data_IF_402670453271
#
_entry.id   IF_402670453271
#
_cell.length_a   1.000
_cell.length_b   1.000
_cell.length_c   1.000
_cell.angle_alpha   90.00
_cell.angle_beta   90.00
_cell.angle_gamma   90.00
#
_symmetry.space_group_name_H-M   'P 1'
#
loop_
_entity.id
_entity.type
_entity.pdbx_description
1 polymer ?
#
# COMPACT_ATOMS: atom_id res chain seq x y z
N UNK A 1 -59.16 51.99 51.77
CA UNK A 1 -59.88 50.98 50.98
C UNK A 1 -58.95 49.85 51.63
N UNK A 2 -59.24 48.89 52.24
CA UNK A 2 -60.27 48.14 52.03
C UNK A 2 -59.98 46.81 51.00
N UNK A 3 -59.78 45.43 51.20
CA UNK A 3 -60.49 44.29 52.15
C UNK A 3 -59.32 43.50 52.09
N UNK A 4 -58.59 42.72 53.43
CA UNK A 4 -59.39 41.83 53.65
C UNK A 4 -59.36 40.03 52.85
N UNK A 5 -59.36 39.02 53.05
CA UNK A 5 -59.36 37.81 52.76
C UNK A 5 -58.50 36.60 52.86
N UNK A 6 -58.95 35.90 53.61
CA UNK A 6 -58.28 34.41 54.18
C UNK A 6 -58.52 33.12 53.67
N UNK A 7 -57.89 32.35 53.16
CA UNK A 7 -58.07 31.10 52.39
C UNK A 7 -57.53 29.81 53.31
N UNK A 8 -58.19 29.52 53.99
CA UNK A 8 -57.68 27.71 54.12
C UNK A 8 -57.27 27.11 53.09
N UNK A 9 -56.42 26.04 53.11
CA UNK A 9 -56.52 25.09 51.95
C UNK A 9 -55.74 23.98 53.08
N UNK A 10 -56.69 22.44 53.04
CA UNK A 10 -56.24 21.34 53.71
C UNK A 10 -55.63 20.24 53.05
N UNK A 11 -54.78 19.64 53.86
CA UNK A 11 -53.78 18.48 53.39
C UNK A 11 -54.85 17.52 52.96
N UNK A 12 -54.70 16.92 51.95
CA UNK A 12 -55.30 16.03 51.12
C UNK A 12 -54.06 15.05 50.63
N UNK A 13 -53.95 14.10 52.23
CA UNK A 13 -53.04 13.04 51.10
C UNK A 13 -53.72 12.00 50.28
N UNK A 14 -52.99 12.01 49.14
CA UNK A 14 -53.50 10.76 47.77
C UNK A 14 -52.57 9.85 48.32
N UNK A 15 -53.33 8.57 48.47
CA UNK A 15 -52.50 7.15 48.74
C UNK A 15 -51.93 7.22 47.26
N UNK A 16 -50.55 6.83 46.83
CA UNK A 16 -50.42 6.41 45.12
C UNK A 16 -50.13 4.75 45.43
N UNK A 17 -51.59 4.08 44.81
CA UNK A 17 -51.49 2.63 44.60
C UNK A 17 -50.44 2.24 43.12
N UNK A 18 -49.69 1.48 43.21
CA UNK A 18 -48.95 1.37 42.20
C UNK A 18 -49.39 0.41 41.25
N UNK A 19 -50.17 0.48 40.61
CA UNK A 19 -50.27 -0.67 39.27
C UNK A 19 -49.27 -1.10 38.52
N UNK A 20 -49.09 -1.89 39.09
CA UNK A 20 -47.51 -2.52 37.76
C UNK A 20 -48.14 -2.94 36.77
N UNK A 21 -47.96 -1.75 35.53
CA UNK A 21 -48.44 -2.72 34.10
C UNK A 21 -47.25 -4.05 33.79
N UNK A 22 -47.63 -5.04 33.54
CA UNK A 22 -46.99 -5.96 33.17
C UNK A 22 -47.63 -6.50 31.84
N UNK A 23 -46.64 -6.00 30.73
CA UNK A 23 -46.15 -6.19 29.31
C UNK A 23 -46.06 -7.44 29.02
N UNK A 24 -47.09 -8.36 28.78
CA UNK A 24 -46.64 -9.72 28.87
C UNK A 24 -46.67 -9.57 26.68
N UNK A 25 -44.94 -9.56 26.09
CA UNK A 25 -45.04 -10.15 24.76
C UNK A 25 -45.00 -11.56 24.53
N UNK A 26 -45.74 -11.75 24.05
CA UNK A 26 -46.14 -13.00 23.16
C UNK A 26 -44.99 -13.47 21.63
N UNK A 27 -43.53 -13.59 22.66
CA UNK A 27 -42.96 -14.45 21.52
C UNK A 27 -41.63 -14.60 22.21
N UNK A 28 -40.58 -15.90 21.97
CA UNK A 28 -39.54 -16.27 22.39
C UNK A 28 -38.38 -15.10 22.10
N UNK A 29 -37.95 -14.69 23.27
CA UNK A 29 -37.05 -13.74 22.66
C UNK A 29 -35.97 -14.44 22.25
N UNK A 30 -35.40 -13.51 20.81
CA UNK A 30 -34.57 -13.96 20.68
C UNK A 30 -32.87 -14.13 20.96
N UNK A 31 -32.09 -15.22 21.10
CA UNK A 31 -31.12 -15.49 21.84
C UNK A 31 -30.37 -14.20 21.64
N UNK A 32 -29.87 -13.52 22.62
CA UNK A 32 -28.89 -12.08 22.21
C UNK A 32 -27.44 -13.06 22.12
N UNK A 33 -27.38 -12.70 20.67
CA UNK A 33 -25.67 -13.01 20.03
C UNK A 33 -25.29 -11.99 20.55
N UNK A 34 -23.95 -12.10 20.89
CA UNK A 34 -22.94 -11.46 21.48
C UNK A 34 -22.84 -10.31 20.69
N UNK A 35 -22.71 -10.28 19.21
CA UNK A 35 -22.82 -9.19 18.31
C UNK A 35 -23.48 -7.57 18.67
N UNK A 36 -24.46 -7.94 19.51
CA UNK A 36 -25.58 -6.62 20.13
C UNK A 36 -25.15 -6.59 21.22
N UNK A 37 -23.78 -6.75 21.59
CA UNK A 37 -23.15 -5.87 23.24
C UNK A 37 -23.01 -4.28 22.87
N UNK A 38 -23.76 -3.80 24.08
CA UNK A 38 -24.11 -2.30 24.13
C UNK A 38 -25.39 -2.10 23.38
N UNK A 39 -26.00 -2.55 22.49
CA UNK A 39 -27.50 -2.27 21.84
C UNK A 39 -28.47 -2.32 22.98
N UNK A 40 -28.30 -3.61 23.67
CA UNK A 40 -29.95 -4.25 24.47
C UNK A 40 -29.04 -4.65 25.62
N UNK A 41 -29.04 -4.59 27.14
CA UNK A 41 -28.21 -4.74 28.25
C UNK A 41 -26.74 -5.08 28.50
N UNK A 42 -26.70 -5.87 29.75
CA UNK A 42 -25.56 -5.90 30.20
C UNK A 42 -24.61 -6.88 29.02
N UNK A 43 -23.11 -6.87 29.16
CA UNK A 43 -22.38 -7.94 28.69
C UNK A 43 -22.39 -8.99 28.59
N UNK A 44 -22.64 -10.09 27.44
CA UNK A 44 -23.08 -11.28 27.26
C UNK A 44 -22.12 -12.71 27.67
N UNK A 45 -21.20 -11.98 27.47
CA UNK A 45 -20.00 -12.42 28.11
C UNK A 45 -19.35 -12.43 29.86
N UNK A 46 -18.79 -13.78 29.88
CA UNK A 46 -18.48 -13.83 31.85
C UNK A 46 -17.40 -12.82 31.85
N UNK A 47 -16.77 -12.26 32.57
CA UNK A 47 -15.82 -11.06 33.08
C UNK A 47 -14.53 -11.92 32.59
N UNK A 48 -13.88 -11.01 31.68
CA UNK A 48 -12.53 -12.19 31.49
C UNK A 48 -12.55 -12.96 29.79
N UNK A 49 -13.98 -11.96 29.04
CA UNK A 49 -14.10 -12.94 27.70
C UNK A 49 -14.09 -12.03 26.77
N UNK A 50 -14.13 -11.98 25.65
CA UNK A 50 -14.42 -11.30 24.58
C UNK A 50 -15.69 -11.93 23.61
N UNK A 51 -16.30 -10.91 22.55
CA UNK A 51 -17.34 -11.87 21.57
C UNK A 51 -16.57 -12.49 20.36
N UNK A 52 -16.01 -12.91 20.07
CA UNK A 52 -15.58 -13.63 18.79
C UNK A 52 -15.94 -14.46 17.83
N UNK A 53 -16.17 -13.98 16.58
CA UNK A 53 -17.70 -14.99 15.90
C UNK A 53 -18.84 -15.41 16.82
N UNK A 54 -19.38 -14.63 17.70
CA UNK A 54 -20.64 -14.86 17.92
C UNK A 54 -20.03 -16.04 19.60
N UNK A 55 -19.10 -16.33 19.76
CA UNK A 55 -18.94 -17.39 20.45
C UNK A 55 -17.97 -16.39 21.85
N UNK A 56 -18.11 -16.49 23.27
CA UNK A 56 -17.48 -15.99 24.01
C UNK A 56 -16.06 -16.99 24.38
N UNK A 57 -14.62 -15.97 24.04
CA UNK A 57 -13.61 -16.58 23.97
C UNK A 57 -13.10 -15.66 25.16
N UNK A 58 -12.24 -16.54 25.86
CA UNK A 58 -11.29 -16.22 27.18
C UNK A 58 -10.14 -15.04 26.18
N UNK A 59 -10.14 -13.65 27.13
CA UNK A 59 -9.69 -12.97 26.46
C UNK A 59 -8.10 -13.27 26.53
N UNK A 60 -7.18 -12.94 25.61
CA UNK A 60 -5.57 -12.89 25.58
C UNK A 60 -4.95 -12.61 26.65
N UNK A 61 -3.94 -13.01 26.61
CA UNK A 61 -2.54 -11.86 26.86
C UNK A 61 -1.90 -11.03 25.78
N UNK A 62 -2.55 -11.32 24.38
CA UNK A 62 -2.44 -10.77 23.30
C UNK A 62 -3.28 -10.14 22.38
N UNK A 63 -3.54 -8.84 22.41
CA UNK A 63 -4.03 -8.41 21.27
C UNK A 63 -3.70 -8.87 20.14
N UNK A 64 -5.12 -9.03 19.07
CA UNK A 64 -5.18 -8.83 17.89
C UNK A 64 -5.46 -7.50 17.15
N UNK A 65 -4.50 -7.24 16.64
CA UNK A 65 -4.28 -5.80 16.26
C UNK A 65 -5.75 -5.23 15.34
N UNK A 66 -6.07 -4.30 14.82
CA UNK A 66 -6.78 -3.73 13.74
C UNK A 66 -8.52 -4.91 13.40
N UNK A 67 -8.65 -5.11 14.60
CA UNK A 67 -10.19 -5.83 14.90
C UNK A 67 -11.31 -4.96 15.68
N UNK A 68 -10.87 -3.85 16.21
CA UNK A 68 -11.62 -2.90 17.14
C UNK A 68 -12.08 -3.96 18.02
N UNK A 69 -11.24 -4.71 18.50
CA UNK A 69 -11.96 -5.82 19.63
C UNK A 69 -10.76 -5.10 20.84
N UNK A 70 -10.92 -5.54 22.40
CA UNK A 70 -10.58 -5.81 23.26
C UNK A 70 -10.15 -7.07 24.04
N UNK A 71 -9.41 -7.39 22.90
CA UNK A 71 -9.14 -9.15 23.23
C UNK A 71 -8.19 -9.11 24.48
N UNK A 72 -7.59 -8.06 25.01
CA UNK A 72 -7.03 -8.48 26.27
C UNK A 72 -7.72 -8.26 27.23
N UNK A 73 -9.00 -7.17 26.95
CA UNK A 73 -9.92 -6.74 28.03
C UNK A 73 -9.22 -5.93 29.06
N UNK A 74 -8.29 -4.95 28.98
CA UNK A 74 -8.08 -4.56 29.61
C UNK A 74 -8.97 -3.11 29.37
N UNK A 75 -10.26 -2.79 29.14
CA UNK A 75 -11.01 -1.75 28.48
C UNK A 75 -10.56 -1.31 27.61
N UNK A 76 -9.73 -0.45 26.74
CA UNK A 76 -8.97 -0.20 25.91
C UNK A 76 -8.98 -1.39 24.01
N UNK A 77 -10.14 -0.91 23.35
CA UNK A 77 -9.53 -1.97 22.03
C UNK A 77 -8.39 -1.40 21.48
N UNK A 78 -8.02 -2.43 20.85
CA UNK A 78 -6.75 -2.87 20.32
C UNK A 78 -5.54 -1.81 21.45
N UNK A 79 -5.43 -1.51 22.10
CA UNK A 79 -4.25 -1.11 22.75
C UNK A 79 -2.99 -1.73 23.22
N UNK A 80 -2.93 -2.74 23.21
CA UNK A 80 -1.80 -4.01 23.32
C UNK A 80 -1.14 -4.14 22.78
N UNK A 81 -1.18 -3.48 21.28
CA UNK A 81 -0.60 -3.77 20.44
C UNK A 81 0.80 -2.65 20.25
N UNK A 82 1.70 -2.69 21.61
CA UNK A 82 2.54 -1.80 21.59
C UNK A 82 4.00 -2.04 21.00
N UNK A 83 4.38 -3.01 20.09
CA UNK A 83 5.17 -3.08 19.18
C UNK A 83 4.71 -2.89 17.84
N UNK A 84 5.33 -1.44 17.56
CA UNK A 84 5.10 -1.22 16.12
C UNK A 84 5.21 -2.74 14.89
N UNK A 85 3.93 -2.80 14.50
CA UNK A 85 3.52 -3.69 13.27
C UNK A 85 3.82 -5.16 13.24
N UNK A 86 3.13 -6.17 14.58
CA UNK A 86 2.93 -7.53 14.80
C UNK A 86 2.55 -7.76 12.88
N UNK A 87 1.57 -6.84 12.18
CA UNK A 87 1.19 -7.29 11.02
C UNK A 87 2.25 -7.71 9.85
N UNK A 88 1.91 -9.27 10.21
CA UNK A 88 3.60 -9.58 8.52
C UNK A 88 2.36 -9.87 7.58
N UNK A 89 2.89 -10.18 6.45
CA UNK A 89 2.50 -10.59 5.30
C UNK A 89 1.23 -11.14 4.64
N UNK A 90 0.29 -10.28 4.74
CA UNK A 90 -1.02 -10.46 4.37
C UNK A 90 -2.11 -10.41 5.42
N UNK A 91 -1.75 -10.06 6.49
CA UNK A 91 -2.39 -9.47 7.54
C UNK A 91 -2.79 -8.73 7.74
N UNK A 92 -4.34 -8.23 8.43
CA UNK A 92 -4.92 -7.36 8.46
C UNK A 92 -4.53 -6.32 8.96
N UNK A 93 -5.07 -5.32 8.80
CA UNK A 93 -4.40 -3.36 9.27
C UNK A 93 -5.01 -2.95 9.01
N UNK A 94 -5.21 -1.69 10.28
CA UNK A 94 -6.00 -0.41 9.56
C UNK A 94 -5.08 0.92 9.28
N UNK A 95 -3.76 0.76 9.48
CA UNK A 95 -3.22 1.65 8.90
C UNK A 95 -1.38 1.35 8.67
N UNK A 96 -0.54 2.15 8.29
CA UNK A 96 0.73 1.53 7.84
C UNK A 96 1.70 0.85 9.40
N UNK A 97 1.20 1.96 10.54
CA UNK A 97 1.85 1.19 11.78
C UNK A 97 1.07 0.28 11.99
N UNK A 98 0.53 -0.37 11.87
CA UNK A 98 -0.10 -1.99 12.15
C UNK A 98 0.69 -3.03 10.99
N UNK A 99 1.17 -2.65 10.43
CA UNK A 99 2.04 -3.50 9.58
C UNK A 99 3.89 -3.78 10.21
N UNK A 100 4.14 -4.94 10.00
CA UNK A 100 5.45 -5.07 10.68
C UNK A 100 6.98 -4.13 9.60
N UNK A 101 7.82 -4.19 10.27
CA UNK A 101 8.68 -2.87 9.39
C UNK A 101 9.03 -3.50 7.95
N UNK A 102 8.57 -2.52 6.63
CA UNK A 102 8.84 -3.05 5.48
C UNK A 102 8.10 -3.51 5.10
N UNK A 103 6.20 -3.28 5.24
CA UNK A 103 5.11 -3.41 5.16
C UNK A 103 4.61 -2.05 5.06
N UNK A 104 3.12 -2.07 3.82
CA UNK A 104 2.50 -1.02 4.10
C UNK A 104 1.04 -1.26 4.09
N UNK A 105 0.16 -0.69 4.68
CA UNK A 105 -1.36 -0.61 4.82
C UNK A 105 -2.25 -0.55 4.03
N UNK A 106 -2.67 -1.65 2.78
CA UNK A 106 -3.01 -1.48 1.28
C UNK A 106 -4.41 -2.81 1.38
N UNK A 107 -5.85 -1.97 1.22
CA UNK A 107 -7.20 -2.36 1.29
C UNK A 107 -6.82 -2.97 2.69
N UNK A 108 -7.10 -2.52 3.74
CA UNK A 108 -6.91 -3.28 4.67
C UNK A 108 -5.70 -4.82 5.24
N UNK A 109 -5.18 -4.86 4.55
CA UNK A 109 -3.44 -5.83 4.38
C UNK A 109 -2.41 -5.66 4.43
N UNK A 110 -1.23 -5.74 5.22
CA UNK A 110 -0.44 -5.69 5.20
C UNK A 110 0.68 -6.05 4.10
N UNK A 111 0.83 -5.11 3.08
CA UNK A 111 1.70 -5.67 1.63
C UNK A 111 2.82 -4.74 1.58
N UNK A 112 3.60 -5.01 0.51
CA UNK A 112 4.87 -4.01 0.48
C UNK A 112 5.38 -3.99 -0.67
N UNK A 113 6.03 -3.20 -1.66
CA UNK A 113 6.60 -2.32 -2.59
C UNK A 113 7.06 -3.75 -3.76
N UNK A 114 7.04 -3.92 -4.74
CA UNK A 114 7.44 -5.09 -5.50
C UNK A 114 7.94 -5.09 -6.73
N UNK A 115 9.29 -5.41 -7.43
CA UNK A 115 9.76 -5.53 -8.68
C UNK A 115 9.08 -6.35 -9.66
N UNK A 116 9.08 -7.92 -9.31
CA UNK A 116 8.65 -8.90 -9.82
C UNK A 116 7.74 -9.80 -9.21
N UNK A 117 7.03 -10.58 -9.19
CA UNK A 117 6.28 -11.63 -8.65
C UNK A 117 7.08 -12.54 -7.66
N UNK A 118 8.37 -12.76 -7.88
CA UNK A 118 9.02 -13.34 -7.05
C UNK A 118 9.64 -12.36 -5.03
N UNK A 119 9.44 -11.19 -5.55
CA UNK A 119 9.43 -10.27 -4.27
C UNK A 119 8.02 -10.29 -3.69
N UNK A 120 7.17 -11.31 -3.51
CA UNK A 120 5.92 -11.45 -2.98
C UNK A 120 6.01 -12.80 -2.07
N UNK A 121 5.15 -12.54 -1.34
CA UNK A 121 4.83 -14.01 -0.90
C UNK A 121 4.11 -14.96 -1.51
N UNK A 122 4.04 -16.50 -1.22
CA UNK A 122 3.35 -17.20 -1.66
C UNK A 122 2.03 -16.91 -1.90
N UNK A 123 1.18 -17.17 -2.60
CA UNK A 123 -0.53 -16.48 -3.31
C UNK A 123 -0.59 -15.10 -3.84
N UNK A 124 0.64 -14.44 -3.18
CA UNK A 124 0.56 -12.68 -3.99
C UNK A 124 1.15 -13.03 -5.39
N UNK A 125 1.30 -11.43 -6.55
CA UNK A 125 1.53 -11.57 -7.46
C UNK A 125 1.75 -9.90 -6.90
N UNK A 126 2.80 -9.43 -7.99
CA UNK A 126 3.23 -7.96 -8.22
C UNK A 126 2.44 -7.21 -9.38
N UNK A 127 1.50 -6.43 -8.58
CA UNK A 127 0.46 -5.76 -9.52
C UNK A 127 1.47 -4.82 -10.09
N UNK A 128 0.35 -4.26 -11.18
CA UNK A 128 1.28 -3.17 -12.33
C UNK A 128 1.82 -2.00 -11.60
N UNK A 129 0.43 -1.67 -10.22
CA UNK A 129 0.79 -0.50 -9.45
C UNK A 129 2.34 -0.73 -8.59
N UNK A 130 3.14 -1.64 -8.81
CA UNK A 130 4.46 -1.85 -8.04
C UNK A 130 4.00 -2.59 -6.27
N UNK A 131 3.02 -3.26 -6.72
CA UNK A 131 2.39 -3.24 -4.91
C UNK A 131 2.13 -5.04 -5.50
N UNK A 132 2.85 -5.54 -3.76
CA UNK A 132 2.42 -7.18 -3.56
C UNK A 132 0.62 -7.25 -3.49
N UNK A 133 -0.06 -8.00 -4.27
CA UNK A 133 -1.51 -7.83 -4.29
C UNK A 133 -2.18 -9.13 -3.90
N UNK A 134 -2.80 -10.47 -3.27
CA UNK A 134 -3.35 -11.31 -3.89
C UNK A 134 -3.70 -12.01 -5.20
N UNK A 135 -3.80 -12.74 -5.25
CA UNK A 135 -3.86 -13.70 -6.56
C UNK A 135 -5.24 -13.58 -6.79
N UNK A 136 -6.15 -14.11 -5.76
CA UNK A 136 -7.50 -13.96 -6.45
C UNK A 136 -7.76 -12.71 -6.28
N UNK A 137 -7.35 -11.21 -5.64
CA UNK A 137 -8.13 -10.38 -5.77
C UNK A 137 -7.60 -9.83 -7.09
N UNK A 138 -6.25 -9.95 -7.89
CA UNK A 138 -6.01 -9.91 -9.10
C UNK A 138 -6.53 -11.05 -10.42
N UNK A 139 -7.44 -11.86 -9.54
CA UNK A 139 -8.14 -12.64 -10.43
C UNK A 139 -7.41 -14.01 -11.32
N UNK A 140 -5.98 -14.08 -10.75
CA UNK A 140 -5.07 -14.99 -10.97
C UNK A 140 -5.10 -16.07 -10.10
N UNK A 141 -4.34 -17.40 -11.27
CA UNK A 141 -3.92 -18.27 -10.45
C UNK A 141 -2.63 -17.90 -10.83
N UNK A 142 -1.67 -18.41 -9.77
CA UNK A 142 -0.49 -18.31 -9.55
C UNK A 142 0.78 -19.40 -9.23
N UNK A 143 1.33 -19.45 -10.28
CA UNK A 143 2.18 -20.52 -10.87
C UNK A 143 3.46 -20.28 -10.08
N UNK A 144 4.54 -21.13 -10.55
CA UNK A 144 6.16 -20.88 -10.12
C UNK A 144 7.10 -20.43 -11.10
N UNK A 145 6.85 -20.67 -12.08
CA UNK A 145 7.59 -20.03 -13.00
C UNK A 145 8.09 -18.32 -13.25
N UNK A 146 9.35 -18.45 -13.74
CA UNK A 146 9.59 -16.62 -13.61
C UNK A 146 9.46 -16.16 -14.84
N UNK A 147 9.72 -15.07 -15.23
CA UNK A 147 9.35 -14.03 -16.61
C UNK A 147 10.24 -14.80 -17.65
N UNK A 148 9.97 -14.80 -18.47
CA UNK A 148 10.44 -15.00 -19.86
C UNK A 148 11.05 -16.71 -20.03
N UNK A 149 10.23 -17.79 -18.97
CA UNK A 149 10.11 -19.11 -18.83
C UNK A 149 9.17 -19.65 -19.52
N UNK A 150 9.13 -20.77 -20.50
CA UNK A 150 8.30 -21.49 -21.02
C UNK A 150 6.93 -21.96 -20.29
N UNK A 151 5.61 -21.58 -20.28
CA UNK A 151 4.40 -21.82 -19.92
C UNK A 151 3.21 -22.21 -20.99
N UNK A 152 2.81 -23.04 -20.51
CA UNK A 152 1.47 -23.60 -21.23
C UNK A 152 0.36 -23.02 -20.71
N UNK A 153 -0.29 -22.79 -19.16
CA UNK A 153 -1.10 -21.89 -18.84
C UNK A 153 -0.38 -20.36 -18.08
N UNK A 154 -1.14 -19.81 -17.88
CA UNK A 154 -0.96 -18.49 -17.14
C UNK A 154 -0.97 -18.95 -15.41
N UNK A 155 -1.54 -20.15 -15.11
CA UNK A 155 -1.23 -20.79 -13.68
C UNK A 155 -0.03 -21.07 -13.76
N UNK A 156 0.74 -21.18 -14.48
CA UNK A 156 2.17 -21.78 -14.35
C UNK A 156 3.43 -20.72 -13.84
N UNK A 157 2.84 -19.51 -14.35
CA UNK A 157 3.73 -18.32 -13.94
C UNK A 157 3.48 -17.80 -12.75
N UNK A 158 4.21 -16.85 -12.38
CA UNK A 158 4.32 -16.53 -10.91
C UNK A 158 3.54 -15.29 -10.41
N UNK A 159 3.51 -14.73 -11.63
CA UNK A 159 2.46 -13.44 -12.19
C UNK A 159 1.22 -13.62 -12.50
N UNK A 160 1.05 -15.28 -12.56
CA UNK A 160 -0.31 -15.83 -13.30
C UNK A 160 -0.26 -15.07 -14.68
N UNK A 161 0.65 -14.69 -15.59
CA UNK A 161 0.21 -14.12 -16.73
C UNK A 161 1.21 -15.11 -17.63
N UNK A 162 0.46 -16.22 -18.29
CA UNK A 162 1.13 -16.64 -19.63
C UNK A 162 0.64 -15.42 -20.90
N UNK A 163 1.68 -14.89 -22.23
CA UNK A 163 1.54 -14.44 -22.78
C UNK A 163 2.39 -14.95 -24.00
N UNK A 164 1.99 -15.62 -25.09
CA UNK A 164 3.08 -16.03 -26.49
C UNK A 164 3.78 -17.29 -26.06
N UNK A 165 3.07 -18.01 -25.18
CA UNK A 165 3.65 -18.99 -23.83
C UNK A 165 4.99 -18.65 -23.54
N UNK A 166 4.97 -17.64 -22.77
CA UNK A 166 6.27 -17.55 -21.91
C UNK A 166 5.20 -16.37 -20.59
N UNK A 167 6.28 -16.78 -19.63
CA UNK A 167 5.27 -15.87 -19.00
C UNK A 167 5.95 -14.67 -19.01
N UNK A 168 4.99 -13.22 -18.49
CA UNK A 168 5.50 -12.19 -18.12
C UNK A 168 4.83 -11.53 -16.95
N UNK A 169 6.03 -11.06 -16.23
CA UNK A 169 5.47 -10.26 -15.07
C UNK A 169 6.15 -9.08 -15.00
N UNK A 170 5.64 -7.71 -14.03
CA UNK A 170 6.74 -6.49 -13.62
C UNK A 170 8.14 -7.06 -13.51
N UNK A 171 8.67 -5.72 -13.72
CA UNK A 171 9.97 -5.51 -13.64
C UNK A 171 10.27 -3.90 -13.27
N UNK A 172 11.50 -3.98 -12.67
CA UNK A 172 12.33 -2.86 -12.40
C UNK A 172 13.73 -2.54 -13.25
N UNK A 173 13.91 -3.65 -13.80
CA UNK A 173 15.77 -3.15 -14.65
C UNK A 173 15.24 -4.38 -15.61
N UNK A 174 15.99 -4.81 -16.77
CA UNK A 174 15.97 -5.22 -18.04
C UNK A 174 16.39 -6.87 -17.08
N UNK A 175 17.64 -6.96 -15.98
CA UNK A 175 17.63 -8.05 -15.35
C UNK A 175 16.91 -9.20 -14.74
N UNK A 176 15.90 -7.96 -14.71
CA UNK A 176 14.41 -8.71 -13.62
C UNK A 176 13.77 -9.99 -14.80
N UNK A 177 14.05 -9.44 -16.26
CA UNK A 177 13.24 -10.52 -17.03
C UNK A 177 14.36 -11.33 -18.09
N UNK A 178 13.98 -12.84 -18.49
CA UNK A 178 14.83 -13.51 -18.71
C UNK A 178 14.28 -14.10 -20.40
N UNK A 179 14.55 -15.00 -20.65
CA UNK A 179 13.78 -15.57 -22.18
C UNK A 179 14.23 -15.12 -23.45
N UNK A 180 14.81 -13.44 -23.37
CA UNK A 180 14.54 -12.72 -24.50
C UNK A 180 13.68 -11.63 -24.77
N UNK A 181 13.24 -11.33 -23.44
CA UNK A 181 11.90 -10.46 -22.85
C UNK A 181 13.13 -8.85 -21.99
N UNK A 182 12.84 -8.07 -22.06
CA UNK A 182 13.20 -7.09 -21.77
C UNK A 182 12.40 -6.23 -20.72
N UNK A 183 12.88 -5.28 -19.70
CA UNK A 183 11.93 -4.86 -19.16
C UNK A 183 11.19 -3.57 -19.69
N UNK A 184 10.12 -3.34 -20.39
CA UNK A 184 9.46 -2.38 -20.90
C UNK A 184 8.58 -1.18 -20.18
N UNK A 185 8.44 0.09 -20.50
CA UNK A 185 8.24 0.92 -19.32
C UNK A 185 6.64 1.14 -19.98
N UNK A 186 5.66 1.02 -19.25
CA UNK A 186 3.94 1.23 -19.55
C UNK A 186 3.14 1.93 -18.73
N UNK A 187 2.84 2.86 -19.16
CA UNK A 187 1.52 4.20 -18.20
C UNK A 187 1.22 3.10 -16.83
N UNK A 188 1.22 1.97 -16.82
CA UNK A 188 0.20 1.10 -15.34
C UNK A 188 1.43 0.50 -14.97
N UNK A 189 2.82 0.32 -15.74
CA UNK A 189 3.78 -0.10 -14.53
C UNK A 189 4.13 -0.68 -15.46
N UNK A 190 5.85 -0.98 -15.32
CA UNK A 190 7.08 -1.66 -16.02
C UNK A 190 6.61 -3.41 -16.05
N UNK A 191 6.74 -3.45 -17.28
CA UNK A 191 6.10 -5.00 -17.65
C UNK A 191 7.75 -5.70 -18.40
N UNK A 192 8.09 -7.35 -18.16
CA UNK A 192 8.46 -8.31 -19.08
C UNK A 192 7.71 -8.11 -20.21
N UNK A 193 8.43 -7.41 -21.60
CA UNK A 193 8.07 -7.88 -22.74
C UNK A 193 8.87 -8.42 -23.85
N UNK A 194 8.56 -9.24 -25.21
CA UNK A 194 9.92 -9.45 -25.98
C UNK A 194 9.80 -7.87 -26.47
N UNK A 195 11.72 -7.64 -26.75
CA UNK A 195 12.17 -6.25 -26.63
C UNK A 195 13.49 -6.23 -27.53
N UNK A 196 13.07 -6.13 -28.91
CA UNK A 196 14.06 -6.00 -29.95
C UNK A 196 14.27 -4.68 -30.56
N UNK A 197 15.17 -3.51 -29.68
CA UNK A 197 15.12 -2.37 -29.91
C UNK A 197 16.79 -1.75 -29.30
N UNK A 198 16.74 -0.26 -29.49
CA UNK A 198 17.88 0.01 -29.29
C UNK A 198 18.06 0.21 -27.86
N UNK A 199 18.98 0.49 -26.75
CA UNK A 199 19.83 0.09 -26.05
C UNK A 199 19.60 1.56 -25.20
N UNK A 200 19.37 1.41 -23.80
CA UNK A 200 19.25 2.77 -22.97
C UNK A 200 21.16 3.48 -23.65
N UNK A 201 20.20 5.01 -23.61
CA UNK A 201 21.19 6.21 -24.14
C UNK A 201 21.59 6.39 -25.56
N UNK A 202 20.48 5.24 -26.49
CA UNK A 202 20.88 5.13 -27.90
C UNK A 202 20.04 6.15 -28.50
N UNK A 203 20.29 7.10 -29.91
CA UNK A 203 19.35 8.07 -30.41
C UNK A 203 18.15 7.17 -30.98
N UNK A 204 17.20 7.78 -30.67
CA UNK A 204 16.23 7.66 -31.11
C UNK A 204 14.89 8.36 -31.99
N UNK A 205 14.17 7.97 -32.81
CA UNK A 205 13.04 8.92 -33.21
C UNK A 205 11.70 8.29 -32.71
N UNK A 206 11.52 7.02 -31.89
CA UNK A 206 10.00 7.25 -31.66
C UNK A 206 10.28 5.65 -30.32
N UNK A 207 9.31 5.98 -29.82
CA UNK A 207 9.07 5.04 -28.53
C UNK A 207 9.78 3.27 -28.58
N UNK A 208 9.00 2.75 -29.80
CA UNK A 208 9.17 1.58 -30.13
C UNK A 208 10.14 1.13 -30.88
N UNK A 209 11.31 1.90 -31.44
CA UNK A 209 12.69 1.88 -31.61
C UNK A 209 14.08 1.10 -30.41
N UNK A 210 13.09 1.50 -28.80
CA UNK A 210 14.01 1.49 -28.21
C UNK A 210 13.65 -0.21 -27.22
N UNK A 211 13.93 -0.41 -26.76
CA UNK A 211 14.48 -2.24 -26.12
C UNK A 211 13.27 -1.71 -24.96
N UNK A 212 13.14 -0.51 -24.15
CA UNK A 212 12.32 -0.25 -23.02
C UNK A 212 10.93 0.06 -23.34
N UNK A 213 10.52 0.65 -24.81
CA UNK A 213 9.62 0.99 -25.21
C UNK A 213 9.33 3.08 -25.02
N UNK A 214 10.25 3.13 -24.40
CA UNK A 214 10.66 4.79 -24.54
C UNK A 214 11.67 5.62 -25.21
N UNK A 215 11.48 6.56 -25.45
CA UNK A 215 12.32 7.41 -26.44
C UNK A 215 12.07 8.94 -25.98
N UNK A 216 12.99 9.83 -25.42
CA UNK A 216 12.33 10.81 -24.99
C UNK A 216 13.23 11.35 -25.14
N UNK A 217 12.89 12.91 -25.33
CA UNK A 217 13.68 14.20 -25.62
C UNK A 217 14.56 14.51 -24.30
N UNK A 218 15.87 14.52 -24.57
CA UNK A 218 17.22 14.94 -23.30
C UNK A 218 17.39 16.39 -23.88
N UNK A 219 17.55 16.84 -24.73
CA UNK A 219 17.25 18.22 -25.62
C UNK A 219 16.89 18.81 -27.00
N UNK A 220 16.42 19.95 -27.27
CA UNK A 220 15.95 20.24 -28.16
C UNK A 220 16.43 19.36 -29.68
N UNK A 221 16.09 18.55 -30.11
CA UNK A 221 15.83 17.61 -31.38
C UNK A 221 17.03 16.18 -31.09
N UNK A 222 17.17 15.80 -30.01
CA UNK A 222 17.46 15.02 -29.35
C UNK A 222 16.72 14.31 -28.59
N UNK A 223 16.38 13.00 -29.32
CA UNK A 223 15.91 11.82 -28.23
C UNK A 223 16.36 10.85 -27.94
N UNK A 224 16.98 10.21 -26.43
CA UNK A 224 17.59 9.05 -26.80
C UNK A 224 16.66 8.06 -25.67
N UNK A 225 16.82 6.50 -25.78
CA UNK A 225 16.42 5.56 -25.29
C UNK A 225 16.21 5.19 -23.35
N UNK A 226 15.39 5.64 -23.41
CA UNK A 226 15.08 5.10 -21.93
C UNK A 226 15.39 3.93 -20.68
N UNK A 227 15.52 3.77 -19.87
CA UNK A 227 15.42 2.36 -19.37
C UNK A 227 14.88 2.57 -18.29
N UNK A 228 14.15 1.59 -17.31
CA UNK A 228 13.25 1.54 -16.45
C UNK A 228 14.05 2.03 -15.15
N UNK A 229 13.86 2.25 -13.65
CA UNK A 229 14.97 2.48 -13.02
C UNK A 229 13.90 2.78 -11.63
N UNK A 230 14.86 1.93 -10.41
CA UNK A 230 14.50 2.02 -9.38
C UNK A 230 15.13 3.02 -8.09
N UNK A 231 15.94 4.39 -8.71
CA UNK A 231 16.47 4.95 -8.19
C UNK A 231 17.35 5.81 -9.13
N UNK A 232 17.64 7.01 -8.46
CA UNK A 232 18.15 7.83 -9.24
C UNK A 232 19.87 7.80 -10.28
N UNK A 233 20.27 6.45 -9.26
CA UNK A 233 21.76 5.93 -9.22
C UNK A 233 21.79 4.87 -10.63
N UNK A 234 20.57 4.20 -10.79
CA UNK A 234 20.20 2.79 -11.98
C UNK A 234 20.29 4.09 -13.55
N UNK A 235 20.25 5.46 -13.16
CA UNK A 235 20.20 6.18 -14.49
C UNK A 235 21.76 6.88 -14.78
N UNK A 236 22.50 6.68 -15.43
CA UNK A 236 23.38 6.93 -15.94
C UNK A 236 23.75 8.56 -16.46
N UNK A 237 24.84 9.07 -16.54
CA UNK A 237 24.91 10.38 -17.50
C UNK A 237 25.24 10.29 -19.39
N UNK A 238 24.96 11.28 -20.19
CA UNK A 238 25.37 10.91 -21.62
C UNK A 238 26.09 11.83 -21.75
N UNK A 239 27.00 12.23 -23.05
CA UNK A 239 27.39 13.50 -23.67
C UNK A 239 26.89 13.36 -24.93
N UNK A 240 25.58 14.10 -25.28
CA UNK A 240 25.21 14.45 -26.26
C UNK A 240 25.60 15.42 -27.24
N UNK A 241 25.90 15.65 -28.51
CA UNK A 241 26.51 16.47 -29.18
C UNK A 241 27.52 17.89 -28.11
N UNK A 242 28.42 17.04 -27.22
CA UNK A 242 29.20 17.86 -26.62
C UNK A 242 28.94 18.06 -25.31
N UNK A 243 27.51 18.38 -25.42
CA UNK A 243 26.79 18.49 -23.84
C UNK A 243 26.52 17.23 -22.80
N UNK A 244 26.77 17.11 -21.67
CA UNK A 244 26.60 16.03 -20.48
C UNK A 244 25.59 16.49 -20.06
N UNK A 245 24.40 15.64 -20.45
CA UNK A 245 23.11 15.28 -19.75
C UNK A 245 22.96 14.26 -18.79
N UNK A 246 22.22 14.41 -17.47
CA UNK A 246 22.35 14.04 -16.20
C UNK A 246 20.83 13.68 -16.62
N UNK A 247 20.73 12.15 -15.88
CA UNK A 247 19.13 11.59 -15.75
C UNK A 247 18.98 11.11 -14.50
N UNK A 248 18.14 11.34 -14.13
CA UNK A 248 17.43 10.54 -12.63
C UNK A 248 16.20 9.80 -12.72
N UNK A 249 15.72 9.14 -12.26
CA UNK A 249 14.89 8.39 -12.42
C UNK A 249 13.40 9.15 -12.06
N UNK A 250 12.35 9.47 -12.64
CA UNK A 250 11.11 9.72 -12.42
C UNK A 250 9.84 9.12 -13.13
N UNK A 251 9.05 10.05 -12.86
CA UNK A 251 7.83 9.46 -13.22
C UNK A 251 7.02 9.66 -14.46
N UNK A 252 7.20 9.87 -15.81
CA UNK A 252 7.23 10.18 -17.15
C UNK A 252 5.77 10.19 -17.75
N UNK A 253 5.22 9.06 -17.40
CA UNK A 253 3.83 8.47 -17.86
C UNK A 253 2.94 8.27 -16.37
N UNK A 254 3.11 8.48 -15.52
CA UNK A 254 2.28 7.48 -14.38
C UNK A 254 3.30 6.53 -13.41
N UNK A 255 2.69 5.69 -13.54
CA UNK A 255 2.83 4.34 -12.67
C UNK A 255 5.06 4.02 -12.75
N UNK A 256 4.89 4.21 -14.30
CA UNK A 256 6.36 3.28 -14.43
C UNK A 256 7.15 4.43 -14.22
N UNK A 257 8.17 4.43 -13.35
CA UNK A 257 9.75 4.67 -12.85
C UNK A 257 10.77 4.51 -14.55
N UNK A 258 11.56 5.67 -14.51
CA UNK A 258 12.00 5.65 -16.22
C UNK A 258 12.92 6.48 -15.70
N UNK A 259 14.44 6.35 -16.43
CA UNK A 259 15.49 7.37 -16.34
C UNK A 259 15.03 8.54 -17.39
N UNK A 260 15.03 9.93 -17.11
CA UNK A 260 14.36 11.01 -17.41
C UNK A 260 15.57 12.44 -17.77
N UNK A 261 15.60 12.83 -18.48
CA UNK A 261 16.69 14.34 -18.58
C UNK A 261 16.07 15.05 -17.80
N UNK A 262 17.02 15.88 -17.22
CA UNK A 262 16.53 16.94 -16.09
C UNK A 262 17.25 17.89 -15.91
N UNK A 263 17.21 19.06 -15.64
CA UNK A 263 18.21 20.06 -14.72
C UNK A 263 17.82 19.36 -12.94
N UNK A 264 18.64 18.37 -12.63
CA UNK A 264 18.48 17.91 -11.37
C UNK A 264 19.95 18.32 -10.47
N UNK A 265 19.58 18.27 -8.98
CA UNK A 265 20.59 18.60 -8.23
C UNK A 265 21.24 17.93 -7.43
N UNK A 266 22.32 17.75 -6.46
CA UNK A 266 23.04 17.54 -6.05
C UNK A 266 22.57 16.64 -4.67
N UNK A 267 21.69 16.82 -4.25
CA UNK A 267 20.97 16.29 -3.18
C UNK A 267 21.34 14.60 -2.74
N UNK A 268 21.34 14.38 -2.18
CA UNK A 268 21.39 12.88 -1.84
C UNK A 268 19.99 13.03 -0.98
N UNK A 269 19.11 11.63 -1.19
CA UNK A 269 17.89 11.08 -0.15
C UNK A 269 18.02 11.70 1.15
N UNK A 270 17.34 12.06 1.68
CA UNK A 270 17.45 12.59 3.41
C UNK A 270 18.64 13.82 3.55
N UNK A 271 18.56 14.88 2.51
CA UNK A 271 19.72 16.17 2.46
C UNK A 271 18.32 16.95 2.36
N UNK A 272 18.78 17.53 2.94
CA UNK A 272 17.87 18.95 3.40
C UNK A 272 17.77 19.87 1.76
N UNK A 273 16.65 20.53 1.61
CA UNK A 273 16.47 20.95 0.70
C UNK A 273 14.77 22.03 0.35
N UNK A 274 15.20 23.01 -0.35
CA UNK A 274 13.72 24.45 -0.60
C UNK A 274 13.48 23.59 -1.70
N UNK A 275 13.57 23.40 -2.75
CA UNK A 275 12.53 22.45 -3.63
C UNK A 275 13.30 21.16 -4.74
N UNK A 276 12.78 21.19 -5.64
CA UNK A 276 13.43 19.77 -6.32
C UNK A 276 14.50 19.88 -7.08
N UNK A 277 14.81 21.49 -7.49
CA UNK A 277 16.24 21.44 -7.98
C UNK A 277 17.62 21.23 -7.26
N UNK A 278 17.16 21.03 -5.86
CA UNK A 278 18.31 20.75 -5.17
C UNK A 278 18.71 19.37 -4.72
N UNK A 279 17.42 18.47 -5.90
CA UNK A 279 17.55 17.21 -5.46
C UNK A 279 18.19 16.23 -6.76
N UNK A 280 18.92 15.51 -6.38
CA UNK A 280 19.38 14.24 -7.32
C UNK A 280 18.74 13.77 -8.33
N UNK A 281 17.26 13.64 -7.68
CA UNK A 281 16.07 12.91 -7.96
C UNK A 281 15.25 13.96 -8.81
N UNK A 282 15.53 15.23 -8.50
CA UNK A 282 14.30 16.29 -9.19
C UNK A 282 13.27 16.34 -8.09
N UNK A 283 13.65 15.38 -6.67
CA UNK A 283 12.09 15.47 -5.91
C UNK A 283 12.56 16.33 -4.62
N UNK A 284 12.15 17.01 -4.02
CA UNK A 284 12.13 17.58 -2.31
C UNK A 284 10.80 17.16 -2.01
N UNK A 285 10.75 16.06 -1.15
CA UNK A 285 9.77 16.11 -0.10
C UNK A 285 9.04 16.81 0.57
N UNK A 286 7.72 16.74 1.28
CA UNK A 286 7.16 17.66 1.62
C UNK A 286 7.78 18.03 3.08
N UNK A 287 8.58 17.02 3.97
CA UNK A 287 9.58 17.14 4.91
C UNK A 287 10.16 18.08 4.54
N UNK A 288 10.82 18.83 3.23
CA UNK A 288 11.74 19.65 3.49
C UNK A 288 13.13 18.84 2.91
N UNK A 289 13.12 17.28 3.09
CA UNK A 289 14.45 16.54 2.35
C UNK A 289 14.26 16.42 0.91
N UNK A 290 15.43 15.82 0.33
CA UNK A 290 15.43 15.07 -1.39
C UNK A 290 14.67 13.61 -0.82
N UNK A 291 13.76 13.16 -1.64
CA UNK A 291 13.40 12.13 -1.79
C UNK A 291 14.47 11.06 -3.13
N UNK A 292 14.28 10.38 -3.23
CA UNK A 292 14.18 9.68 -4.73
C UNK A 292 13.02 8.59 -5.18
N UNK A 293 13.05 8.33 -6.78
CA UNK A 293 12.14 6.64 -6.37
C UNK A 293 12.77 5.50 -5.91
N UNK A 294 12.10 4.85 -5.36
CA UNK A 294 12.33 3.41 -4.92
C UNK A 294 11.00 2.08 -5.41
N UNK A 295 11.69 1.18 -5.15
CA UNK A 295 11.29 0.27 -5.82
C UNK A 295 10.86 -1.01 -4.09
N UNK A 296 12.05 -0.65 -3.31
CA UNK A 296 12.25 -1.63 -2.07
C UNK A 296 13.11 -0.71 -1.17
N UNK A 297 12.90 -1.03 -0.04
CA UNK A 297 13.58 -0.45 0.80
C UNK A 297 14.86 -0.15 0.51
N UNK A 298 16.08 -0.78 0.30
CA UNK A 298 17.31 -1.24 0.03
C UNK A 298 17.98 -0.24 -1.38
N UNK A 299 16.36 0.65 -2.13
CA UNK A 299 16.50 1.41 -3.00
C UNK A 299 16.80 3.19 -2.11
N UNK A 300 16.34 2.92 -1.20
CA UNK A 300 16.56 4.29 0.17
C UNK A 300 17.87 4.33 0.82
N UNK A 301 19.12 4.33 0.49
CA UNK A 301 20.26 4.45 1.33
C UNK A 301 20.33 4.99 2.78
N UNK A 302 19.59 6.11 3.08
CA UNK A 302 19.57 7.22 4.03
C UNK A 302 18.84 6.55 5.45
N UNK A 303 19.54 6.49 6.35
CA UNK A 303 18.75 5.94 7.54
C UNK A 303 17.79 6.49 7.57
N UNK A 304 16.58 5.39 8.36
CA UNK A 304 15.44 5.82 8.55
C UNK A 304 14.13 5.81 7.64
N UNK A 305 14.95 5.87 5.90
CA UNK A 305 13.91 6.06 4.84
C UNK A 305 13.87 5.05 4.53
N UNK A 306 12.57 4.61 3.93
CA UNK A 306 11.71 3.39 3.38
C UNK A 306 10.70 3.68 1.84
N UNK A 307 10.99 3.11 1.35
CA UNK A 307 9.84 2.70 -0.25
C UNK A 307 8.63 2.80 0.32
N UNK A 308 7.87 3.80 0.17
CA UNK A 308 6.18 3.75 0.22
C UNK A 308 5.76 4.14 -0.94
N UNK A 309 4.82 3.31 -1.67
CA UNK A 309 4.30 3.78 -2.93
C UNK A 309 3.32 4.90 -2.49
N UNK A 310 2.49 5.96 -3.50
CA UNK A 310 1.56 6.92 -2.97
C UNK A 310 0.64 5.96 -3.44
N UNK A 311 -1.06 6.78 -3.84
CA UNK A 311 -1.86 6.49 -4.05
C UNK A 311 -1.92 5.73 -5.79
N UNK A 312 -0.92 6.18 -6.61
CA UNK A 312 -0.80 6.06 -7.78
C UNK A 312 0.24 4.64 -7.97
N UNK A 313 0.56 3.73 -6.88
CA UNK A 313 1.75 2.88 -6.93
C UNK A 313 3.31 3.81 -7.43
N UNK A 314 3.48 4.63 -7.02
CA UNK A 314 4.87 5.55 -7.32
C UNK A 314 5.25 5.35 -6.46
N UNK A 315 6.73 4.67 -6.02
CA UNK A 315 7.17 4.54 -4.92
C UNK A 315 8.40 5.46 -4.76
N UNK A 316 8.80 5.93 -3.25
CA UNK A 316 9.01 7.02 -2.99
C UNK A 316 9.68 6.84 -1.79
N UNK A 317 11.29 7.15 -1.82
CA UNK A 317 11.91 7.30 -0.15
C UNK A 317 11.18 8.45 0.48
N UNK A 318 10.78 8.16 1.55
CA UNK A 318 10.39 8.15 2.56
C UNK A 318 10.80 8.12 4.36
N UNK A 319 10.88 9.32 4.64
CA UNK A 319 11.05 9.10 6.51
C UNK A 319 10.31 8.44 7.92
#
# INVERSE_FOLDING_TARGET
MALRGAAIFALVSSLAVAVGCSLALPGELDRVECRSEGVIGPPVCDPGQVCLDRVCTDCSTSERCGNGLDDDCNGTPDDGCGDAGSGDWGESCAEDAGCSPGFLCVDSHCTRTCCRSEDCGPGWACSSGGLCEDGAKLNRSLGLLRAGELCASSGDCRSGVCESGRCIDTCCAHSDCGGGLTCAINPSGNICRPGTGLTYGSTCSDNDQCAANLCRNVSTGVKLCSSPCCSSYDCGSFNVAGLRVEMACGYPSGVGAACVAGSFGTGAVGTACKGDGDCRSGICGADGACSDACCSDADCPAAGYRCRADDMGRGFCVR
#
